data_IF_164424211894
#
_entry.id   IF_164424211894
#
_cell.length_a   1.000
_cell.length_b   1.000
_cell.length_c   1.000
_cell.angle_alpha   90.00
_cell.angle_beta   90.00
_cell.angle_gamma   90.00
#
_symmetry.space_group_name_H-M   'P 1'
#
loop_
_entity.id
_entity.type
_entity.pdbx_description
1 polymer ?
#
# COMPACT_ATOMS: atom_id res chain seq x y z
N UNK A 1 -17.18 15.15 -5.57
CA UNK A 1 -15.94 14.76 -6.82
C UNK A 1 -16.08 13.17 -5.70
N UNK A 2 -15.89 12.42 -6.19
CA UNK A 2 -16.11 11.38 -5.78
C UNK A 2 -14.20 10.57 -5.39
N UNK A 3 -13.82 9.31 -5.02
CA UNK A 3 -12.62 9.19 -4.76
C UNK A 3 -11.55 9.37 -5.71
N UNK A 4 -11.97 8.47 -6.36
CA UNK A 4 -11.66 8.25 -8.29
C UNK A 4 -11.00 9.49 -8.62
N UNK A 5 -11.70 10.44 -8.85
CA UNK A 5 -11.46 11.62 -9.26
C UNK A 5 -10.74 12.33 -8.45
N UNK A 6 -10.72 12.46 -7.35
CA UNK A 6 -9.39 13.16 -6.24
C UNK A 6 -8.32 12.23 -6.34
N UNK A 7 -8.04 11.34 -6.14
CA UNK A 7 -7.02 10.62 -6.68
C UNK A 7 -6.07 10.67 -8.13
N UNK A 8 -7.22 11.09 -8.75
CA UNK A 8 -6.76 11.43 -10.16
C UNK A 8 -5.90 13.12 -10.30
N UNK A 9 -6.56 13.23 -9.24
CA UNK A 9 -5.96 15.08 -9.24
C UNK A 9 -4.84 15.57 -7.65
N UNK A 10 -4.79 14.89 -6.85
CA UNK A 10 -3.97 14.23 -6.15
C UNK A 10 -2.68 13.90 -6.98
N UNK A 11 -1.44 14.17 -6.40
CA UNK A 11 -0.44 13.72 -7.06
C UNK A 11 0.52 12.73 -5.79
N UNK A 12 0.62 11.73 -6.63
CA UNK A 12 1.61 10.86 -5.82
C UNK A 12 3.33 10.58 -5.81
N UNK A 13 3.64 11.25 -6.66
CA UNK A 13 4.91 11.60 -6.84
C UNK A 13 5.20 12.82 -7.50
N UNK A 14 5.93 13.72 -6.99
CA UNK A 14 6.86 15.05 -7.61
C UNK A 14 7.60 15.01 -9.13
N UNK A 15 8.60 13.75 -8.94
CA UNK A 15 9.35 13.77 -9.86
C UNK A 15 9.40 12.00 -10.55
N UNK A 16 9.07 11.52 -11.22
CA UNK A 16 8.12 12.38 -12.08
C UNK A 16 6.86 12.28 -11.79
N UNK A 17 6.08 13.44 -12.26
CA UNK A 17 5.27 13.58 -12.02
C UNK A 17 4.23 12.73 -12.11
N UNK A 18 3.36 11.93 -11.38
CA UNK A 18 2.38 11.10 -11.49
C UNK A 18 1.09 10.99 -10.53
N UNK A 19 -0.17 11.19 -11.24
CA UNK A 19 -1.31 11.03 -9.89
C UNK A 19 -1.13 10.19 -9.16
N UNK A 20 -2.15 9.93 -7.79
CA UNK A 20 -2.38 9.00 -7.02
C UNK A 20 -3.15 8.01 -7.92
N UNK A 21 -3.73 8.07 -8.46
CA UNK A 21 -4.43 7.18 -9.02
C UNK A 21 -3.50 6.25 -10.14
N UNK A 22 -3.04 6.75 -10.57
CA UNK A 22 -2.29 6.19 -11.60
C UNK A 22 -1.03 5.06 -11.05
N UNK A 23 -0.56 5.88 -10.00
CA UNK A 23 0.10 5.20 -8.85
C UNK A 23 -0.08 3.76 -8.09
N UNK A 24 -1.42 4.02 -7.61
CA UNK A 24 -2.29 3.42 -7.04
C UNK A 24 -2.71 1.94 -7.82
N UNK A 25 -2.87 2.67 -9.34
CA UNK A 25 -3.38 1.67 -9.92
C UNK A 25 -2.43 0.63 -10.89
N UNK A 26 -0.95 0.87 -10.51
CA UNK A 26 0.02 0.39 -10.90
C UNK A 26 0.22 -0.79 -10.17
N UNK A 27 0.38 0.06 -8.74
CA UNK A 27 0.91 -1.11 -7.66
C UNK A 27 -0.08 -1.84 -7.61
N UNK A 28 -1.71 -2.43 -8.23
CA UNK A 28 -2.56 -3.04 -7.79
C UNK A 28 -2.38 -3.93 -9.21
N UNK A 29 -2.39 -3.25 -10.19
CA UNK A 29 -1.89 -4.55 -11.34
C UNK A 29 -1.36 -5.34 -10.99
N UNK A 30 0.08 -4.99 -9.98
CA UNK A 30 1.18 -5.59 -9.74
C UNK A 30 0.66 -6.68 -8.76
N UNK A 31 0.01 -6.15 -7.44
CA UNK A 31 -0.47 -7.11 -6.77
C UNK A 31 -1.68 -7.84 -7.26
N UNK A 32 -2.55 -7.71 -8.47
CA UNK A 32 -3.31 -8.89 -8.70
C UNK A 32 -2.91 -9.51 -9.70
N UNK A 33 -1.95 -9.44 -10.34
CA UNK A 33 -0.81 -10.55 -11.30
C UNK A 33 0.02 -11.59 -10.44
N UNK A 34 0.43 -11.04 -8.94
CA UNK A 34 0.60 -11.89 -7.73
C UNK A 34 -0.26 -12.72 -7.05
N UNK A 35 -1.60 -12.29 -7.44
CA UNK A 35 -3.04 -13.64 -6.57
C UNK A 35 -3.08 -13.97 -7.89
N UNK A 36 -3.13 -13.83 -9.08
CA UNK A 36 -3.56 -14.76 -10.31
C UNK A 36 -2.43 -15.69 -9.93
N UNK A 37 -0.97 -16.13 -9.77
CA UNK A 37 -0.29 -17.01 -10.19
C UNK A 37 -0.32 -17.33 -8.61
N UNK A 38 -0.81 -17.49 -7.63
CA UNK A 38 -0.96 -17.78 -5.89
C UNK A 38 -2.19 -19.00 -6.17
N UNK A 39 -1.87 -20.10 -6.05
CA UNK A 39 -2.93 -21.18 -5.92
C UNK A 39 -3.59 -20.90 -4.01
N UNK A 40 -4.71 -21.33 -3.90
CA UNK A 40 -5.13 -21.65 -2.31
C UNK A 40 -5.67 -20.31 -1.97
N UNK A 41 -5.64 -18.88 -2.54
CA UNK A 41 -6.29 -17.60 -2.03
C UNK A 41 -7.80 -17.69 -2.02
N UNK A 42 -8.31 -17.33 -1.16
CA UNK A 42 -9.87 -17.20 -1.53
C UNK A 42 -10.23 -15.88 -1.98
N UNK A 43 -11.29 -15.58 -2.48
CA UNK A 43 -12.04 -14.65 -3.15
C UNK A 43 -12.06 -13.32 -2.41
N UNK A 44 -12.43 -13.63 -0.81
CA UNK A 44 -12.08 -12.33 -0.29
C UNK A 44 -10.98 -11.90 0.15
N UNK A 45 -10.14 -13.09 0.86
CA UNK A 45 -8.29 -12.41 0.63
C UNK A 45 -7.92 -11.49 -0.53
N UNK A 46 -8.14 -12.08 -1.58
CA UNK A 46 -7.82 -11.09 -2.77
C UNK A 46 -8.52 -10.00 -3.03
N UNK A 47 -9.57 -10.13 -2.64
CA UNK A 47 -10.46 -8.81 -2.82
C UNK A 47 -9.70 -7.41 -1.23
N UNK A 48 -9.65 -7.74 -0.65
CA UNK A 48 -9.06 -7.52 0.98
C UNK A 48 -7.42 -6.98 -0.02
N UNK A 49 -6.29 -7.53 -0.08
CA UNK A 49 -5.32 -7.41 -0.97
C UNK A 49 -5.53 -5.78 -2.00
N UNK A 50 -6.82 -6.63 -3.14
CA UNK A 50 -6.50 -5.68 -4.06
C UNK A 50 -6.91 -4.19 -3.70
N UNK A 51 -8.10 -4.09 -2.49
CA UNK A 51 -8.37 -2.75 -2.05
C UNK A 51 -7.15 -2.27 -1.12
N UNK A 52 -6.71 -2.76 -0.43
CA UNK A 52 -5.14 -2.76 0.19
C UNK A 52 -4.43 -1.83 -0.50
N UNK A 53 -3.95 -2.67 -1.52
CA UNK A 53 -3.34 -2.10 -2.53
C UNK A 53 -3.85 -0.74 -3.55
N UNK A 54 -5.32 -0.55 -3.86
CA UNK A 54 -5.38 0.33 -4.39
C UNK A 54 -5.58 1.62 -3.72
N UNK A 55 -5.55 1.31 -2.17
CA UNK A 55 -6.36 2.49 -1.58
C UNK A 55 -4.77 2.77 -0.66
N UNK A 56 -3.51 1.97 -0.70
CA UNK A 56 -2.58 1.85 -0.06
C UNK A 56 -1.86 3.53 0.32
N UNK A 57 -1.69 4.59 -0.33
CA UNK A 57 -1.66 5.21 -0.29
C UNK A 57 -2.94 6.64 -0.06
N UNK A 58 -4.33 6.28 0.78
CA UNK A 58 -5.05 6.79 0.73
C UNK A 58 -4.53 8.17 1.24
N UNK A 59 -3.62 8.53 2.07
CA UNK A 59 -3.30 9.71 2.78
C UNK A 59 -2.87 10.35 2.47
N UNK A 60 -2.23 9.89 1.61
CA UNK A 60 -1.93 11.20 0.16
C UNK A 60 -2.80 12.64 0.06
N UNK A 61 -4.04 12.33 -0.27
CA UNK A 61 -5.34 13.04 -0.40
C UNK A 61 -5.25 14.15 0.87
N UNK A 62 -4.40 14.15 1.87
CA UNK A 62 -4.04 15.31 2.81
C UNK A 62 -3.22 16.01 1.98
N UNK A 63 -4.35 17.69 2.54
CA UNK A 63 -3.73 18.79 1.96
C UNK A 63 -2.41 19.19 2.29
N UNK A 64 -1.80 18.69 3.57
CA UNK A 64 -0.56 19.15 4.12
C UNK A 64 0.59 18.39 3.26
N UNK A 65 0.34 17.32 3.25
CA UNK A 65 1.04 16.06 2.58
C UNK A 65 0.85 16.43 0.92
N UNK A 66 -0.28 16.81 0.25
CA UNK A 66 0.06 17.42 -0.81
C UNK A 66 0.67 18.87 -1.21
N UNK A 67 0.83 19.82 -0.35
CA UNK A 67 1.47 20.90 -0.07
C UNK A 67 2.86 20.53 -0.32
N UNK A 68 2.99 19.41 1.25
CA UNK A 68 4.69 19.05 0.86
C UNK A 68 5.04 18.32 -0.26
N UNK A 69 4.73 18.07 -1.08
CA UNK A 69 5.05 17.26 -2.03
C UNK A 69 4.99 18.52 -3.23
N UNK A 70 4.19 19.23 -3.53
CA UNK A 70 4.41 19.89 -4.56
C UNK A 70 5.27 21.32 -4.07
N UNK A 71 6.04 21.77 -2.98
CA UNK A 71 6.84 22.57 -2.21
C UNK A 71 7.87 22.46 -3.66
N UNK A 72 8.86 23.12 -3.67
CA UNK A 72 9.94 23.36 -4.44
C UNK A 72 11.00 23.30 -3.14
N UNK A 73 10.71 23.69 -2.03
CA UNK A 73 11.41 23.91 -0.64
C UNK A 73 10.86 22.59 0.32
N UNK A 74 11.73 21.87 0.40
CA UNK A 74 11.27 20.94 1.40
C UNK A 74 12.09 20.85 2.87
N UNK A 75 13.14 22.06 2.62
CA UNK A 75 13.45 21.74 4.32
C UNK A 75 13.11 22.20 5.17
N UNK A 76 11.91 23.16 5.18
CA UNK A 76 10.89 24.19 6.39
C UNK A 76 10.06 23.63 6.68
N UNK A 77 9.62 22.32 5.91
CA UNK A 77 8.32 21.93 6.02
C UNK A 77 8.15 20.27 6.66
N UNK A 78 7.28 20.36 7.95
CA UNK A 78 7.33 19.45 9.33
C UNK A 78 6.71 18.40 8.36
N UNK A 79 7.48 17.42 8.27
CA UNK A 79 7.19 15.71 7.37
C UNK A 79 6.22 15.60 8.19
N UNK A 80 4.94 14.98 6.88
CA UNK A 80 4.06 14.70 7.26
C UNK A 80 4.11 13.25 6.79
N UNK A 81 3.75 11.98 7.65
CA UNK A 81 3.71 10.42 6.70
C UNK A 81 2.06 10.31 6.51
N UNK A 82 2.18 10.01 5.27
CA UNK A 82 0.98 9.31 4.87
C UNK A 82 0.26 8.38 5.73
N UNK A 83 0.85 7.74 5.99
CA UNK A 83 0.04 6.25 6.47
C UNK A 83 -0.49 6.97 7.85
N UNK A 84 0.11 7.78 8.38
CA UNK A 84 -0.69 8.48 9.53
C UNK A 84 -2.29 9.10 9.44
N UNK A 85 -2.21 9.55 8.10
CA UNK A 85 -3.43 10.23 7.37
C UNK A 85 -4.30 9.47 6.78
N UNK A 86 -4.03 8.24 7.05
CA UNK A 86 -4.72 7.07 6.50
C UNK A 86 -6.51 6.99 6.71
N UNK A 87 -6.71 7.25 8.24
CA UNK A 87 -7.74 6.99 8.77
C UNK A 87 -8.85 8.32 8.62
N UNK A 88 -8.26 9.33 8.05
CA UNK A 88 -8.53 10.37 7.47
C UNK A 88 -9.71 10.66 6.70
N UNK A 89 -9.36 9.58 5.71
CA UNK A 89 -10.38 8.97 4.62
C UNK A 89 -11.22 8.37 4.70
N UNK A 90 -11.37 7.47 6.26
CA UNK A 90 -12.19 6.26 6.84
C UNK A 90 -13.49 6.72 6.29
N UNK A 91 -14.41 7.60 6.42
CA UNK A 91 -15.70 7.77 5.96
C UNK A 91 -15.93 7.65 4.60
N UNK A 92 -14.81 8.41 4.03
CA UNK A 92 -15.12 9.35 2.69
C UNK A 92 -15.13 7.85 2.14
N UNK A 93 -13.95 6.24 2.24
CA UNK A 93 -13.94 5.67 1.44
C UNK A 93 -15.41 4.74 2.19
N UNK A 94 -15.55 4.81 3.21
CA UNK A 94 -16.81 3.98 3.62
C UNK A 94 -17.81 4.28 2.87
N UNK A 95 -18.24 5.61 2.52
CA UNK A 95 -19.21 6.41 1.56
C UNK A 95 -19.16 5.95 0.39
N UNK A 96 -18.00 5.37 -0.36
CA UNK A 96 -17.65 4.89 -1.59
C UNK A 96 -17.62 3.66 -1.86
N UNK A 97 -17.66 2.66 -1.10
CA UNK A 97 -17.28 1.64 -1.21
C UNK A 97 -17.30 1.03 -2.05
N UNK A 98 -18.60 0.86 -2.69
CA UNK A 98 -19.55 0.08 -3.88
C UNK A 98 -19.03 0.04 -4.57
N UNK A 99 -18.75 1.85 -4.45
CA UNK A 99 -18.31 2.39 -6.18
C UNK A 99 -16.67 1.90 -6.28
N UNK A 100 -16.05 1.80 -5.65
CA UNK A 100 -14.42 1.24 -5.66
C UNK A 100 -14.86 0.10 -6.12
N UNK A 101 -15.46 -1.16 -5.63
CA UNK A 101 -15.50 -2.20 -5.46
C UNK A 101 -15.92 -2.78 -7.04
N UNK A 102 -16.84 -2.10 -7.24
CA UNK A 102 -17.79 -2.26 -8.71
C UNK A 102 -16.40 -1.56 -9.65
N UNK A 103 -16.02 -0.06 -9.66
CA UNK A 103 -15.34 0.12 -10.32
C UNK A 103 -13.09 -1.02 -10.37
N UNK A 104 -13.10 -1.60 -9.29
CA UNK A 104 -12.13 -2.29 -9.56
C UNK A 104 -12.36 -3.34 -10.21
N UNK A 105 -13.65 -4.14 -10.05
CA UNK A 105 -14.10 -5.45 -10.60
C UNK A 105 -14.22 -5.08 -12.45
N UNK A 106 -14.31 -4.02 -12.62
CA UNK A 106 -14.13 -3.30 -14.20
C UNK A 106 -13.39 -3.29 -14.47
N UNK A 107 -12.53 -2.74 -13.73
CA UNK A 107 -10.84 -2.42 -14.39
C UNK A 107 -10.05 -3.75 -14.53
N UNK A 108 -10.38 -4.77 -13.52
CA UNK A 108 -9.38 -5.85 -13.42
C UNK A 108 -9.92 -6.91 -14.48
N UNK A 109 -11.30 -7.13 -14.54
CA UNK A 109 -12.41 -8.15 -14.98
C UNK A 109 -12.06 -9.38 -14.68
N UNK A 110 -12.35 -8.57 -12.65
CA UNK A 110 -12.57 -9.85 -11.96
C UNK A 110 -13.42 -9.52 -10.62
N UNK A 111 -13.57 -10.97 -10.56
CA UNK A 111 -14.47 -10.64 -8.99
C UNK A 111 -14.05 -10.13 -8.14
N UNK A 112 -14.71 -8.88 -7.45
CA UNK A 112 -13.77 -8.40 -6.28
C UNK A 112 -15.08 -8.13 -5.47
N UNK A 113 -14.75 -8.70 -4.02
CA UNK A 113 -16.03 -9.03 -2.97
C UNK A 113 -16.03 -7.56 -1.91
N UNK A 114 -17.48 -7.01 -1.71
CA UNK A 114 -17.04 -5.70 -0.79
C UNK A 114 -16.76 -6.63 0.55
N UNK A 115 -15.71 -6.58 1.50
CA UNK A 115 -15.46 -7.29 2.43
C UNK A 115 -16.48 -6.38 3.34
N UNK A 116 -17.26 -7.89 4.76
CA UNK A 116 -17.40 -6.96 5.79
C UNK A 116 -16.75 -6.43 6.88
N UNK A 117 -15.58 -6.51 7.29
CA UNK A 117 -15.17 -5.72 7.76
C UNK A 117 -13.83 -5.21 6.95
N UNK A 118 -13.28 -3.93 6.95
CA UNK A 118 -12.54 -3.22 6.32
C UNK A 118 -10.71 -2.83 6.94
N UNK A 119 -11.01 -3.17 8.11
CA UNK A 119 -10.07 -3.48 9.05
C UNK A 119 -8.50 -3.82 8.51
N UNK A 120 -8.65 -4.70 7.97
CA UNK A 120 -7.71 -5.23 7.25
C UNK A 120 -6.95 -4.71 6.01
N UNK A 121 -8.20 -4.01 4.94
CA UNK A 121 -7.92 -2.86 3.77
C UNK A 121 -7.48 -2.34 4.58
N UNK A 122 -7.57 -1.33 5.27
CA UNK A 122 -7.00 0.23 5.84
C UNK A 122 -5.64 -0.53 6.46
N UNK A 123 -5.71 -1.36 7.38
CA UNK A 123 -4.11 -1.95 7.92
C UNK A 123 -2.96 -1.80 6.49
N UNK A 124 -3.40 -2.49 5.45
CA UNK A 124 -2.20 -2.79 4.40
C UNK A 124 -1.99 -1.27 3.96
N UNK A 125 -2.74 -0.45 4.08
CA UNK A 125 -2.45 1.25 3.71
C UNK A 125 -1.65 1.81 5.06
N UNK A 126 -1.89 1.28 6.21
CA UNK A 126 -1.40 1.79 7.23
C UNK A 126 0.09 1.63 7.69
N UNK A 127 0.06 0.28 7.05
CA UNK A 127 1.14 -0.74 7.26
C UNK A 127 2.29 -1.04 6.33
N UNK A 128 1.63 -0.31 5.29
CA UNK A 128 3.00 -0.79 4.62
C UNK A 128 4.18 0.02 3.82
N UNK A 129 4.24 0.79 5.22
CA UNK A 129 5.85 1.18 5.29
C UNK A 129 6.44 0.37 6.18
N UNK A 130 5.86 -0.37 7.10
CA UNK A 130 6.49 -0.86 8.01
C UNK A 130 6.96 -0.23 9.47
N UNK A 131 6.05 1.10 9.53
CA UNK A 131 6.35 2.13 10.43
C UNK A 131 4.97 2.19 11.27
N UNK A 132 3.93 2.12 10.64
CA UNK A 132 2.75 1.91 11.61
C UNK A 132 1.77 0.71 11.67
N UNK A 133 0.68 1.11 12.71
CA UNK A 133 -0.32 -0.21 12.50
C UNK A 133 -1.75 0.52 13.51
N UNK A 134 -2.18 -0.49 12.27
CA UNK A 134 -4.20 -0.08 12.79
C UNK A 134 -4.49 -0.72 14.44
N UNK A 135 -4.80 0.36 14.89
CA UNK A 135 -5.53 0.29 16.47
C UNK A 135 -7.19 0.94 16.28
N UNK A 136 -7.88 0.13 16.81
CA UNK A 136 -9.41 0.23 16.95
C UNK A 136 -9.77 0.70 18.81
N UNK A 137 -9.91 1.67 18.86
CA UNK A 137 -10.03 2.58 20.19
C UNK A 137 -11.21 3.14 20.24
N UNK A 138 -12.01 2.95 21.55
CA UNK A 138 -13.08 3.54 21.33
C UNK A 138 -14.33 3.40 20.41
N UNK A 139 -14.36 2.25 19.85
CA UNK A 139 -15.01 2.08 18.26
C UNK A 139 -14.56 2.63 17.04
N UNK A 140 -13.36 3.80 17.66
CA UNK A 140 -12.64 4.27 16.10
C UNK A 140 -11.61 3.51 15.71
N UNK A 141 -10.84 3.89 14.40
CA UNK A 141 -9.77 3.25 13.85
C UNK A 141 -8.57 4.65 13.92
N UNK A 142 -7.20 4.57 14.45
CA UNK A 142 -6.33 4.88 14.09
C UNK A 142 -4.77 4.12 13.92
N UNK A 143 -4.48 5.05 13.00
CA UNK A 143 -2.69 4.48 12.76
C UNK A 143 -2.22 4.87 13.72
N UNK A 144 -0.98 4.32 14.59
CA UNK A 144 -0.91 4.04 15.20
C UNK A 144 0.92 3.43 15.08
N UNK A 145 2.48 3.86 15.84
CA UNK A 145 3.54 4.15 15.86
C UNK A 145 4.19 2.72 16.18
N UNK A 146 4.37 3.14 17.56
CA UNK A 146 4.72 2.33 18.67
C UNK A 146 4.00 0.81 18.96
N UNK A 147 4.42 -0.17 17.97
CA UNK A 147 3.33 -1.21 18.35
C UNK A 147 3.56 -1.96 19.40
N UNK A 148 5.02 -1.84 20.15
CA UNK A 148 5.23 -2.31 21.71
C UNK A 148 4.45 -1.73 22.86
N UNK A 149 3.86 -0.73 21.93
CA UNK A 149 3.10 0.10 23.53
C UNK A 149 1.78 -0.47 23.71
N UNK A 150 1.07 -0.76 24.44
CA UNK A 150 -0.53 -0.83 24.28
C UNK A 150 -0.94 -0.15 25.23
N UNK A 151 -2.55 0.31 24.37
CA UNK A 151 -3.61 1.55 25.02
C UNK A 151 -4.49 1.00 26.24
N UNK A 152 -4.70 0.95 26.96
CA UNK A 152 -5.45 0.20 27.75
C UNK A 152 -7.31 0.58 26.50
N UNK A 153 -7.23 1.95 26.03
CA UNK A 153 -8.64 1.36 25.00
C UNK A 153 -8.51 1.07 24.17
N UNK A 154 -7.16 0.17 23.37
CA UNK A 154 -7.33 -0.69 22.30
C UNK A 154 -7.92 -1.76 22.03
N UNK A 155 -9.13 -1.57 21.73
CA UNK A 155 -10.18 -3.23 21.64
C UNK A 155 -9.92 -3.99 20.22
N UNK A 156 -8.86 -3.42 19.24
CA UNK A 156 -8.21 -4.24 17.95
C UNK A 156 -6.83 -3.65 17.92
N UNK A 157 -6.11 -4.63 17.30
CA UNK A 157 -4.46 -4.52 16.87
C UNK A 157 -4.81 -4.89 15.15
N UNK A 158 -4.04 -4.59 14.04
CA UNK A 158 -3.73 -5.11 13.25
C UNK A 158 -2.23 -4.26 12.33
N UNK A 159 -1.27 -5.36 13.08
CA UNK A 159 0.05 -5.08 12.60
C UNK A 159 0.75 -5.35 11.21
N UNK A 160 1.40 -5.17 10.59
CA UNK A 160 2.24 -5.54 9.76
C UNK A 160 2.56 -7.10 9.44
N UNK A 161 2.73 -7.70 10.76
CA UNK A 161 3.05 -9.60 11.25
C UNK A 161 1.49 -10.02 11.11
N UNK A 162 0.60 -9.11 11.54
CA UNK A 162 -0.93 -10.08 11.56
C UNK A 162 -1.24 -10.22 9.89
N UNK A 163 -1.20 -8.64 9.89
CA UNK A 163 -1.21 -9.19 7.61
C UNK A 163 -0.33 -10.17 7.40
N UNK A 164 0.88 -9.94 7.39
CA UNK A 164 1.89 -11.19 6.99
C UNK A 164 1.45 -12.96 7.26
N UNK A 165 0.74 -12.58 8.76
CA UNK A 165 0.14 -14.27 8.31
C UNK A 165 -1.19 -14.70 8.14
N UNK A 166 -1.89 -14.12 8.50
CA UNK A 166 -3.57 -14.13 7.74
C UNK A 166 -3.11 -13.81 6.15
N UNK A 167 -2.83 -13.45 5.43
CA UNK A 167 -2.53 -13.23 3.96
C UNK A 167 -1.36 -13.77 3.25
N UNK A 168 -0.62 -14.83 4.23
CA UNK A 168 0.43 -15.45 3.47
C UNK A 168 0.46 -15.90 2.34
N UNK A 169 0.68 -16.59 1.44
CA UNK A 169 2.17 -15.93 1.14
C UNK A 169 2.31 -14.67 0.56
N UNK A 170 0.84 -13.73 0.16
CA UNK A 170 1.15 -12.64 -0.26
C UNK A 170 0.66 -11.37 1.08
N UNK A 171 1.16 -11.57 2.12
CA UNK A 171 0.62 -10.23 3.28
C UNK A 171 1.95 -9.50 3.02
N UNK A 172 3.20 -9.37 2.49
CA UNK A 172 4.09 -8.50 2.09
C UNK A 172 3.63 -7.91 0.89
N UNK A 173 2.53 -8.11 -0.60
CA UNK A 173 2.77 -7.96 -1.15
C UNK A 173 2.08 -6.63 -1.64
N UNK A 174 1.58 -5.88 -0.74
CA UNK A 174 1.47 -4.32 -1.28
C UNK A 174 2.98 -3.11 -1.48
N UNK A 175 3.64 -3.71 0.15
CA UNK A 175 5.00 -3.06 0.06
C UNK A 175 5.66 -3.71 -1.46
N UNK A 176 5.83 -4.70 -1.67
CA UNK A 176 6.83 -5.27 -2.87
C UNK A 176 6.25 -4.76 -3.84
N UNK A 177 4.39 -4.15 -4.29
CA UNK A 177 4.31 -3.83 -5.60
C UNK A 177 4.31 -2.56 -5.44
N UNK A 178 4.34 -1.45 -4.48
CA UNK A 178 4.58 -0.18 -3.97
C UNK A 178 6.01 0.03 -4.56
N UNK A 179 7.37 -0.52 -3.95
CA UNK A 179 8.27 -0.83 -4.33
C UNK A 179 8.57 -0.57 -5.92
N UNK A 180 8.07 -1.71 -6.62
CA UNK A 180 8.21 -2.14 -7.81
C UNK A 180 7.67 -0.92 -8.90
N UNK A 181 6.75 -0.79 -8.86
CA UNK A 181 5.93 0.49 -9.37
C UNK A 181 6.72 1.63 -8.99
N UNK A 182 7.14 1.71 -7.95
CA UNK A 182 7.82 3.01 -7.35
C UNK A 182 9.39 3.32 -8.75
N UNK A 183 10.41 2.20 -8.52
CA UNK A 183 10.97 1.72 -9.30
C UNK A 183 10.78 2.43 -10.88
N UNK A 184 9.66 1.46 -11.18
CA UNK A 184 9.46 1.18 -12.37
C UNK A 184 8.96 3.08 -13.26
N UNK A 185 8.48 3.95 -12.52
CA UNK A 185 8.13 5.21 -12.73
C UNK A 185 9.27 6.02 -12.37
N UNK A 186 10.73 5.42 -11.89
CA UNK A 186 11.62 6.76 -11.59
C UNK A 186 12.75 5.93 -12.50
N UNK A 187 13.25 4.70 -13.17
CA UNK A 187 14.42 4.11 -14.14
C UNK A 187 13.70 4.03 -15.73
N UNK A 188 12.10 4.02 -15.65
CA UNK A 188 11.69 3.63 -17.28
C UNK A 188 11.87 2.19 -17.43
N UNK A 189 12.01 0.82 -16.32
CA UNK A 189 12.18 0.17 -16.60
C UNK A 189 10.62 -0.75 -16.19
N UNK A 190 10.41 -1.75 -17.17
CA UNK A 190 9.13 -2.36 -17.10
C UNK A 190 9.36 -3.70 -16.33
N UNK A 191 9.17 -3.39 -14.70
CA UNK A 191 9.05 -4.36 -14.02
C UNK A 191 8.50 -5.14 -13.88
N UNK A 192 6.64 -4.92 -14.17
CA UNK A 192 6.05 -5.56 -14.64
C UNK A 192 5.76 -6.44 -14.96
N UNK A 193 6.83 -6.31 -16.48
CA UNK A 193 7.14 -7.50 -17.55
C UNK A 193 8.26 -8.35 -16.75
N UNK A 194 9.15 -7.80 -15.99
CA UNK A 194 9.99 -8.87 -15.77
C UNK A 194 9.65 -10.10 -15.12
N UNK A 195 8.42 -8.96 -13.43
CA UNK A 195 7.86 -10.42 -12.59
C UNK A 195 6.97 -11.25 -13.47
N UNK A 196 6.02 -10.92 -14.91
CA UNK A 196 5.28 -11.44 -15.57
C UNK A 196 5.55 -13.17 -15.26
N UNK A 197 6.76 -13.85 -15.36
CA UNK A 197 7.13 -15.01 -15.43
C UNK A 197 7.35 -15.75 -14.28
N UNK A 198 7.29 -15.24 -12.84
CA UNK A 198 7.41 -15.73 -11.94
C UNK A 198 5.93 -16.04 -11.41
N UNK A 199 6.42 -17.39 -10.50
CA UNK A 199 4.86 -18.42 -10.51
C UNK A 199 5.16 -18.84 -9.11
N UNK A 200 6.27 -18.72 -8.58
CA UNK A 200 5.96 -18.56 -6.86
C UNK A 200 6.67 -17.51 -6.16
N UNK A 201 6.22 -17.38 -4.96
CA UNK A 201 6.57 -16.29 -4.10
C UNK A 201 7.85 -15.89 -3.80
N UNK A 202 8.71 -17.29 -3.55
CA UNK A 202 9.85 -17.17 -3.80
C UNK A 202 10.79 -16.84 -4.76
N UNK A 203 10.41 -16.80 -6.17
CA UNK A 203 10.77 -15.92 -7.20
C UNK A 203 10.78 -14.77 -6.90
N UNK A 204 9.77 -14.04 -6.48
CA UNK A 204 9.84 -12.49 -5.96
C UNK A 204 10.96 -12.00 -5.08
N UNK A 205 10.84 -13.25 -3.86
CA UNK A 205 11.92 -12.60 -2.75
C UNK A 205 13.35 -12.59 -3.81
N UNK A 206 13.64 -13.72 -4.29
CA UNK A 206 14.92 -13.88 -5.49
C UNK A 206 14.98 -12.34 -6.33
N UNK A 207 14.22 -12.01 -6.79
CA UNK A 207 14.49 -11.02 -7.47
C UNK A 207 14.56 -9.60 -6.82
N UNK A 208 13.80 -9.09 -5.23
CA UNK A 208 14.35 -8.58 -5.03
C UNK A 208 15.62 -8.02 -4.26
N UNK A 209 16.48 -9.59 -4.11
CA UNK A 209 17.45 -9.58 -3.18
C UNK A 209 18.51 -9.29 -4.55
N UNK A 210 17.96 -9.82 -6.14
CA UNK A 210 18.96 -9.99 -7.01
C UNK A 210 18.74 -8.27 -6.63
N UNK A 211 17.74 -7.39 -6.96
CA UNK A 211 17.68 -6.27 -7.02
C UNK A 211 18.06 -5.20 -5.90
N UNK A 212 18.32 -6.04 -5.15
CA UNK A 212 18.47 -5.07 -3.24
C UNK A 212 18.98 -3.24 -3.97
N UNK A 213 19.84 -3.42 -4.72
CA UNK A 213 20.94 -2.13 -4.33
C UNK A 213 19.95 -1.04 -5.52
N UNK A 214 19.50 -1.38 -6.24
CA UNK A 214 18.64 -0.72 -7.41
C UNK A 214 17.49 -0.49 -6.85
N UNK A 215 16.76 -1.71 -6.13
CA UNK A 215 15.44 -1.29 -5.84
C UNK A 215 15.40 0.07 -4.01
N UNK A 216 16.76 -0.29 -3.75
CA UNK A 216 16.79 0.90 -2.58
C UNK A 216 17.85 2.24 -2.87
N UNK A 217 18.83 2.28 -4.04
CA UNK A 217 19.17 3.13 -4.36
C UNK A 217 18.44 4.50 -4.92
N UNK A 218 17.42 4.36 -4.96
CA UNK A 218 16.16 5.60 -5.33
C UNK A 218 16.97 7.10 -4.43
N UNK A 219 17.92 7.77 -4.51
CA UNK A 219 18.40 8.34 -3.74
C UNK A 219 17.61 9.56 -3.12
N UNK A 220 16.16 9.82 -3.57
CA UNK A 220 15.16 10.35 -2.73
C UNK A 220 14.41 10.18 -2.17
N UNK A 221 14.49 9.11 -1.48
CA UNK A 221 13.15 8.75 -0.96
C UNK A 221 13.85 8.20 0.45
N UNK A 222 13.49 9.02 1.58
CA UNK A 222 13.42 9.17 3.22
C UNK A 222 14.06 8.04 3.87
N UNK A 223 15.52 8.00 3.97
CA UNK A 223 16.14 7.12 5.05
C UNK A 223 15.24 6.89 6.16
N UNK A 224 14.06 7.10 6.44
CA UNK A 224 13.04 7.01 7.60
C UNK A 224 11.88 6.18 7.46
N UNK A 225 11.50 6.06 5.83
CA UNK A 225 10.64 4.90 5.54
C UNK A 225 10.62 4.09 4.90
N UNK A 226 12.60 3.24 4.79
CA UNK A 226 12.52 2.05 4.55
C UNK A 226 12.18 1.17 5.12
N UNK A 227 11.38 0.37 4.81
CA UNK A 227 11.34 -0.64 5.16
C UNK A 227 12.80 -1.74 5.37
N UNK A 228 13.34 -2.43 6.23
CA UNK A 228 14.54 -2.48 6.80
C UNK A 228 14.69 -3.65 5.41
N UNK A 229 15.41 -4.26 4.56
CA UNK A 229 15.57 -5.28 3.56
C UNK A 229 15.39 -6.29 4.65
N UNK A 230 16.40 -7.04 5.85
CA UNK A 230 15.50 -7.74 6.74
C UNK A 230 14.13 -7.38 7.07
N UNK A 231 13.59 -6.84 7.09
CA UNK A 231 11.94 -7.37 7.40
C UNK A 231 11.48 -8.14 5.99
N UNK A 232 12.10 -7.25 4.55
CA UNK A 232 11.68 -7.61 3.28
C UNK A 232 11.83 -9.42 3.03
N UNK A 233 12.75 -9.23 3.78
CA UNK A 233 13.14 -11.35 3.71
C UNK A 233 12.60 -11.95 4.61
N UNK A 234 12.18 -11.25 5.86
CA UNK A 234 11.32 -12.24 6.74
C UNK A 234 9.97 -12.06 6.08
N UNK A 235 9.48 -11.23 5.22
CA UNK A 235 7.87 -10.63 4.49
C UNK A 235 8.05 -11.91 3.78
N UNK A 236 8.49 -12.34 2.90
CA UNK A 236 8.06 -13.47 1.66
C UNK A 236 8.52 -14.59 1.89
N UNK A 237 9.56 -15.06 3.04
CA UNK A 237 10.46 -16.60 3.80
C UNK A 237 9.63 -17.12 4.61
#
# INVERSE_FOLDING_TARGET
>A
MNLVDRMNKAVAKSLPRVSLFEHSFGVLQIVDHMIRQTEGYSNDQASVLRLGAFLHDIGKLNADFQEMLLSSDKSQMKRVKHEAQTYQFYEDVMNERNDVVEWLAEALNCRVINPKDWGDVFAFAVTHHGLFYSSLEEGKWHARREWTRMSPKEERRITLADLMIRYYPLGGAVIFADMLHSEQLSSGRDNVSEIKGMKHPSDWLLYVRRRKEELFHVKEIDHETRIPLDLLELLIA
#
